data_IF_173142250855
#
_entry.id   IF_173142250855
#
_cell.length_a   1.000
_cell.length_b   1.000
_cell.length_c   1.000
_cell.angle_alpha   90.00
_cell.angle_beta   90.00
_cell.angle_gamma   90.00
#
_symmetry.space_group_name_H-M   'P 1'
#
loop_
_entity.id
_entity.type
_entity.pdbx_description
1 polymer ?
#
# COMPACT_ATOMS: atom_id res chain seq x y z
N UNK A 1 -38.29 17.71 4.39
CA UNK A 1 -38.94 17.83 3.49
C UNK A 1 -38.90 16.28 3.12
N UNK A 2 -40.33 16.17 2.67
CA UNK A 2 -40.75 14.61 1.89
C UNK A 2 -39.97 14.30 0.94
N UNK A 3 -39.18 13.12 0.76
CA UNK A 3 -39.06 12.70 -0.89
C UNK A 3 -39.38 11.08 -0.79
N UNK A 4 -40.69 10.92 -1.18
CA UNK A 4 -41.28 9.96 -1.47
C UNK A 4 -41.37 10.18 -3.26
N UNK A 5 -40.56 9.37 -4.23
CA UNK A 5 -40.92 9.27 -5.19
C UNK A 5 -39.83 8.54 -6.32
N UNK A 6 -39.63 7.49 -6.05
CA UNK A 6 -39.23 6.66 -7.97
C UNK A 6 -38.92 5.57 -7.77
N UNK A 7 -40.14 4.96 -8.09
CA UNK A 7 -40.42 3.33 -8.34
C UNK A 7 -39.92 2.99 -9.26
N UNK A 8 -38.99 1.96 -9.95
CA UNK A 8 -38.68 0.86 -10.84
C UNK A 8 -38.97 0.22 -10.80
N UNK A 9 -40.03 0.04 -11.96
CA UNK A 9 -40.33 -1.18 -12.59
C UNK A 9 -39.55 -2.19 -12.76
N UNK A 10 -39.53 -3.60 -12.75
CA UNK A 10 -39.20 -4.85 -13.15
C UNK A 10 -39.10 -5.00 -14.36
N UNK A 11 -38.37 -4.82 -15.03
CA UNK A 11 -38.69 -5.65 -16.51
C UNK A 11 -37.34 -7.02 -16.73
N UNK A 12 -38.08 -8.37 -16.97
CA UNK A 12 -37.37 -8.99 -17.29
C UNK A 12 -37.13 -9.54 -18.37
N UNK A 13 -36.03 -9.39 -18.93
CA UNK A 13 -35.48 -10.67 -20.14
C UNK A 13 -34.03 -10.43 -20.20
N UNK A 14 -33.38 -11.26 -20.40
CA UNK A 14 -31.91 -11.57 -20.87
C UNK A 14 -31.34 -12.53 -19.50
N UNK A 15 -31.81 -13.75 -19.85
CA UNK A 15 -31.05 -14.84 -18.78
C UNK A 15 -31.37 -16.29 -19.84
N UNK A 16 -31.59 -16.15 -21.63
CA UNK A 16 -30.84 -16.67 -22.49
C UNK A 16 -29.90 -16.56 -23.17
N UNK A 17 -28.62 -17.18 -23.26
CA UNK A 17 -27.94 -18.11 -24.25
C UNK A 17 -26.72 -18.44 -23.65
N UNK A 18 -26.07 -19.34 -23.12
CA UNK A 18 -25.20 -20.01 -22.29
C UNK A 18 -25.85 -21.42 -22.41
N UNK A 19 -26.17 -21.65 -23.45
CA UNK A 19 -26.76 -23.18 -23.95
C UNK A 19 -26.48 -23.90 -25.05
N UNK A 20 -25.44 -23.83 -25.71
CA UNK A 20 -25.47 -24.77 -27.28
C UNK A 20 -24.09 -24.97 -27.73
N UNK A 21 -23.89 -25.85 -27.05
CA UNK A 21 -22.22 -26.68 -28.42
C UNK A 21 -21.88 -27.73 -27.25
N UNK A 22 -22.45 -28.69 -27.04
CA UNK A 22 -22.50 -30.12 -26.92
C UNK A 22 -23.07 -31.18 -27.96
N UNK A 23 -22.26 -31.01 -28.95
CA UNK A 23 -22.89 -32.40 -30.42
C UNK A 23 -22.11 -33.86 -29.49
N UNK A 24 -23.51 -34.21 -29.13
CA UNK A 24 -23.47 -35.75 -28.64
C UNK A 24 -23.37 -36.77 -30.06
N UNK A 25 -22.12 -36.90 -30.37
CA UNK A 25 -22.16 -38.02 -31.03
C UNK A 25 -23.26 -39.48 -30.52
N UNK A 26 -24.57 -39.80 -30.77
CA UNK A 26 -24.91 -40.65 -30.53
C UNK A 26 -25.02 -41.72 -31.47
N UNK A 27 -24.30 -42.80 -31.11
CA UNK A 27 -23.66 -43.93 -31.85
C UNK A 27 -25.21 -44.81 -32.31
N UNK A 28 -25.07 -45.22 -33.73
CA UNK A 28 -26.79 -46.05 -33.96
C UNK A 28 -26.57 -47.20 -33.65
N UNK A 29 -27.63 -47.86 -32.89
CA UNK A 29 -27.20 -49.68 -32.54
C UNK A 29 -27.70 -50.01 -33.49
N UNK A 30 -27.49 -50.61 -34.27
CA UNK A 30 -28.11 -51.62 -35.14
C UNK A 30 -28.81 -52.89 -34.65
N UNK A 31 -29.60 -53.12 -34.20
CA UNK A 31 -30.17 -54.49 -33.38
C UNK A 31 -30.72 -55.53 -34.48
N UNK A 32 -29.25 -56.25 -34.93
CA UNK A 32 -29.46 -57.84 -35.48
C UNK A 32 -28.39 -58.33 -34.78
N UNK A 33 -28.29 -59.76 -34.34
CA UNK A 33 -27.34 -60.90 -33.82
C UNK A 33 -27.28 -61.11 -32.07
N UNK A 34 -28.17 -62.21 -32.17
CA UNK A 34 -27.99 -62.64 -31.00
C UNK A 34 -26.84 -63.98 -31.11
N UNK A 35 -26.02 -64.25 -30.71
CA UNK A 35 -24.94 -65.53 -30.43
C UNK A 35 -24.89 -65.62 -28.51
N UNK A 36 -25.69 -66.27 -28.17
CA UNK A 36 -25.16 -66.76 -26.74
C UNK A 36 -23.46 -67.35 -26.85
N UNK A 37 -22.67 -66.36 -26.10
CA UNK A 37 -21.28 -67.08 -25.59
C UNK A 37 -21.33 -66.72 -23.78
N UNK A 38 -21.16 -68.15 -22.95
CA UNK A 38 -20.73 -68.42 -22.14
C UNK A 38 -19.46 -67.80 -21.33
N UNK A 39 -19.99 -67.15 -20.38
CA UNK A 39 -18.93 -66.39 -19.85
C UNK A 39 -17.98 -67.49 -18.85
N UNK A 40 -17.13 -67.78 -19.87
CA UNK A 40 -15.21 -68.33 -19.22
C UNK A 40 -14.91 -67.28 -18.08
N UNK A 41 -14.77 -67.92 -17.13
CA UNK A 41 -13.81 -67.27 -16.12
C UNK A 41 -12.88 -66.78 -17.28
N UNK A 42 -11.94 -65.91 -16.38
CA UNK A 42 -10.73 -65.29 -16.81
C UNK A 42 -9.46 -66.27 -16.67
N UNK A 43 -9.19 -66.87 -17.61
CA UNK A 43 -7.72 -67.39 -17.12
C UNK A 43 -6.78 -66.64 -17.20
N UNK A 44 -6.58 -66.26 -15.55
CA UNK A 44 -5.33 -65.78 -15.28
C UNK A 44 -4.00 -66.23 -16.12
N UNK A 45 -3.85 -65.21 -17.38
CA UNK A 45 -2.71 -65.90 -18.30
C UNK A 45 -1.31 -65.41 -16.96
N UNK A 46 -0.78 -66.33 -17.10
CA UNK A 46 0.61 -66.03 -16.54
C UNK A 46 1.35 -65.79 -17.62
N UNK A 47 1.87 -64.63 -17.17
CA UNK A 47 2.89 -64.02 -18.19
C UNK A 47 4.00 -65.20 -17.74
N UNK A 48 4.90 -65.79 -18.57
CA UNK A 48 5.78 -66.15 -18.22
C UNK A 48 6.60 -65.06 -17.58
N UNK A 49 7.41 -65.90 -16.42
CA UNK A 49 8.10 -64.71 -15.98
C UNK A 49 9.34 -64.97 -16.94
N UNK A 50 9.51 -63.59 -17.44
CA UNK A 50 10.33 -62.78 -17.74
C UNK A 50 11.71 -62.32 -16.53
N UNK A 51 12.70 -63.32 -17.78
CA UNK A 51 14.11 -63.04 -16.89
C UNK A 51 14.53 -62.18 -16.45
N UNK A 52 14.01 -61.75 -15.09
CA UNK A 52 14.63 -59.99 -14.85
C UNK A 52 16.41 -60.51 -14.65
N UNK A 53 16.70 -60.82 -15.31
CA UNK A 53 18.41 -60.65 -15.16
C UNK A 53 19.00 -60.68 -16.53
N UNK A 54 18.17 -60.06 -17.35
CA UNK A 54 18.79 -59.27 -18.77
C UNK A 54 18.51 -58.02 -18.60
N UNK A 55 19.78 -57.01 -18.58
CA UNK A 55 19.82 -55.76 -19.06
C UNK A 55 19.10 -55.43 -19.60
N UNK A 56 17.61 -54.69 -19.78
CA UNK A 56 17.11 -54.29 -21.23
C UNK A 56 17.92 -54.21 -22.03
N UNK A 57 18.07 -54.62 -23.33
CA UNK A 57 19.23 -54.39 -23.99
C UNK A 57 18.66 -53.42 -24.36
N UNK A 58 19.38 -52.21 -24.48
CA UNK A 58 19.11 -50.63 -24.52
C UNK A 58 19.72 -50.45 -26.16
N UNK A 59 18.36 -50.78 -27.10
CA UNK A 59 18.32 -51.09 -28.47
C UNK A 59 18.78 -49.55 -29.11
N UNK A 60 18.14 -48.47 -28.49
CA UNK A 60 18.83 -46.72 -28.70
C UNK A 60 20.02 -46.57 -28.43
N UNK A 61 20.97 -47.54 -27.83
CA UNK A 61 22.38 -47.68 -27.87
C UNK A 61 23.31 -48.45 -29.23
N UNK A 62 22.54 -49.05 -29.08
CA UNK A 62 23.18 -50.15 -30.44
C UNK A 62 22.89 -49.82 -31.99
N UNK A 63 22.00 -49.12 -31.94
CA UNK A 63 21.44 -48.28 -33.46
C UNK A 63 22.05 -46.51 -33.60
N UNK A 64 23.21 -46.46 -34.16
CA UNK A 64 23.14 -44.82 -34.39
C UNK A 64 21.81 -44.21 -35.00
N UNK A 65 21.61 -42.99 -34.39
CA UNK A 65 20.68 -42.03 -34.40
C UNK A 65 20.30 -41.47 -35.89
N UNK A 66 19.13 -41.76 -36.12
CA UNK A 66 18.68 -41.03 -37.82
C UNK A 66 18.99 -39.88 -37.78
N UNK A 67 19.26 -39.05 -39.08
CA UNK A 67 19.19 -37.86 -39.25
C UNK A 67 17.96 -37.48 -38.55
N UNK A 68 17.22 -37.54 -38.49
CA UNK A 68 16.02 -36.57 -38.35
C UNK A 68 16.20 -36.57 -36.79
N UNK A 69 16.53 -37.70 -35.77
CA UNK A 69 16.33 -37.82 -34.55
C UNK A 69 17.47 -36.75 -34.09
N UNK A 70 18.53 -37.01 -34.63
CA UNK A 70 20.13 -36.13 -34.95
C UNK A 70 19.48 -34.76 -34.93
N UNK A 71 18.58 -34.04 -35.76
CA UNK A 71 18.31 -32.82 -35.91
C UNK A 71 16.79 -32.51 -34.65
N UNK A 72 16.25 -33.39 -34.68
CA UNK A 72 15.04 -33.36 -33.38
C UNK A 72 15.87 -32.78 -32.22
N UNK A 73 17.03 -33.42 -31.61
CA UNK A 73 17.97 -33.68 -30.75
C UNK A 73 18.65 -32.07 -30.65
N UNK A 74 18.88 -31.74 -31.59
CA UNK A 74 19.16 -30.31 -32.35
C UNK A 74 18.60 -29.28 -32.06
N UNK A 75 17.16 -29.05 -32.65
CA UNK A 75 16.38 -28.27 -32.36
C UNK A 75 16.01 -28.00 -30.67
N UNK A 76 16.05 -29.13 -29.83
CA UNK A 76 15.86 -29.16 -28.44
C UNK A 76 16.76 -28.24 -27.99
N UNK A 77 17.91 -28.23 -28.44
CA UNK A 77 19.21 -27.80 -27.76
C UNK A 77 19.35 -26.04 -28.46
N UNK A 78 19.26 -26.18 -29.81
CA UNK A 78 18.66 -24.60 -30.01
C UNK A 78 17.87 -23.81 -29.31
N UNK A 79 16.46 -24.49 -29.18
CA UNK A 79 15.43 -23.64 -28.07
C UNK A 79 15.88 -23.69 -27.02
N UNK A 80 16.84 -24.17 -26.09
CA UNK A 80 16.91 -24.16 -24.74
C UNK A 80 18.23 -23.13 -25.19
N UNK A 81 18.88 -23.02 -25.81
CA UNK A 81 20.16 -21.76 -26.13
C UNK A 81 19.63 -20.39 -26.23
N UNK A 82 18.64 -20.51 -27.30
CA UNK A 82 17.37 -18.88 -27.64
C UNK A 82 16.66 -18.81 -26.24
N UNK A 83 16.36 -19.98 -25.78
CA UNK A 83 15.49 -19.90 -24.33
C UNK A 83 16.55 -18.64 -23.23
N UNK A 84 17.65 -19.61 -23.04
CA UNK A 84 18.65 -19.24 -22.44
C UNK A 84 19.14 -17.95 -22.88
N UNK A 85 19.36 -17.47 -24.17
CA UNK A 85 19.64 -16.10 -24.42
C UNK A 85 18.37 -14.64 -24.37
N UNK A 86 17.47 -15.28 -24.40
CA UNK A 86 16.01 -14.54 -23.92
C UNK A 86 16.00 -14.21 -23.20
N UNK A 87 16.52 -14.89 -22.02
CA UNK A 87 16.03 -15.09 -20.57
C UNK A 87 17.35 -13.89 -19.46
N UNK A 88 18.39 -14.20 -20.60
CA UNK A 88 19.90 -13.19 -20.21
C UNK A 88 19.38 -11.52 -20.96
N UNK A 89 19.10 -11.77 -22.29
CA UNK A 89 18.83 -10.26 -22.52
C UNK A 89 17.30 -9.59 -21.60
N UNK A 90 15.99 -10.03 -21.43
CA UNK A 90 15.50 -9.63 -20.08
C UNK A 90 16.20 -9.42 -19.00
N UNK A 91 17.05 -9.76 -18.09
CA UNK A 91 17.96 -9.60 -17.24
C UNK A 91 18.78 -8.62 -17.32
N UNK A 92 19.48 -8.47 -18.83
CA UNK A 92 20.01 -7.47 -18.68
C UNK A 92 19.27 -5.97 -19.38
N UNK A 93 18.44 -6.18 -19.68
CA UNK A 93 17.35 -5.40 -20.09
C UNK A 93 16.50 -4.42 -18.90
N UNK A 94 16.12 -5.19 -18.26
CA UNK A 94 16.14 -5.29 -16.38
C UNK A 94 17.04 -4.42 -15.72
N UNK A 95 18.04 -4.96 -15.95
CA UNK A 95 18.90 -4.27 -15.25
C UNK A 95 19.30 -2.67 -15.75
N UNK A 96 19.13 -2.42 -16.95
CA UNK A 96 19.78 -1.51 -17.58
C UNK A 96 18.84 -0.17 -16.83
N UNK A 97 17.44 -0.93 -17.53
CA UNK A 97 16.22 0.08 -17.17
C UNK A 97 16.04 0.35 -15.60
N UNK A 98 17.00 -0.69 -15.02
CA UNK A 98 16.68 -0.58 -13.15
C UNK A 98 17.77 0.31 -12.90
N UNK A 99 18.92 0.69 -13.85
CA UNK A 99 20.01 1.64 -13.68
C UNK A 99 19.46 2.88 -12.60
N UNK A 100 19.30 3.52 -11.34
CA UNK A 100 19.32 4.74 -10.74
C UNK A 100 20.22 5.47 -10.78
N UNK A 101 19.29 6.93 -11.24
CA UNK A 101 20.42 8.09 -11.22
C UNK A 101 20.94 8.05 -9.88
N UNK A 102 22.59 8.36 -9.67
CA UNK A 102 23.56 8.74 -8.78
C UNK A 102 22.56 9.25 -7.50
N UNK A 103 22.38 8.70 -6.53
CA UNK A 103 21.87 9.22 -5.30
C UNK A 103 22.47 9.82 -4.02
N UNK A 104 22.28 10.87 -3.22
CA UNK A 104 23.10 11.66 -2.48
C UNK A 104 22.69 11.45 -1.48
N UNK A 105 23.07 11.11 0.30
CA UNK A 105 22.50 10.82 1.34
C UNK A 105 22.26 12.05 1.45
N UNK A 106 20.14 12.29 2.12
CA UNK A 106 19.74 13.54 2.47
C UNK A 106 19.42 12.98 4.02
N UNK A 107 18.76 12.38 4.40
CA UNK A 107 17.98 11.88 5.63
C UNK A 107 18.72 10.60 6.34
N UNK A 108 19.28 10.25 7.60
CA UNK A 108 19.64 9.25 8.33
C UNK A 108 19.33 9.36 9.65
N UNK A 109 18.26 8.21 10.61
CA UNK A 109 18.37 8.47 12.03
C UNK A 109 18.29 6.94 12.26
N UNK A 110 19.06 6.63 13.15
CA UNK A 110 19.13 5.11 13.49
C UNK A 110 18.84 4.86 14.95
N UNK A 111 18.39 6.29 15.53
CA UNK A 111 17.84 6.65 17.04
C UNK A 111 19.09 5.95 17.93
N UNK A 112 20.15 5.69 17.45
CA UNK A 112 21.33 5.08 18.75
C UNK A 112 21.27 6.16 20.08
N UNK A 113 21.00 7.53 20.05
CA UNK A 113 22.00 8.61 20.65
C UNK A 113 20.45 8.66 21.58
N UNK A 114 19.42 7.92 21.98
CA UNK A 114 18.59 6.94 23.31
C UNK A 114 18.13 8.57 23.55
N UNK A 115 17.78 9.37 22.51
CA UNK A 115 16.73 10.70 22.53
C UNK A 115 15.88 10.92 21.08
N UNK A 116 15.05 11.25 20.50
CA UNK A 116 14.46 11.87 19.76
C UNK A 116 14.95 13.55 19.00
N UNK A 117 15.97 13.31 17.74
CA UNK A 117 16.52 14.72 17.78
C UNK A 117 15.36 15.66 17.20
N UNK A 118 15.44 16.51 18.29
CA UNK A 118 14.15 18.00 17.55
C UNK A 118 14.99 19.05 16.12
N UNK A 119 16.06 18.24 16.06
CA UNK A 119 16.68 19.28 14.60
C UNK A 119 16.28 18.51 13.35
N UNK A 120 16.25 17.26 13.61
CA UNK A 120 15.51 15.86 12.51
C UNK A 120 13.94 16.01 12.39
N UNK A 121 13.86 16.06 13.82
CA UNK A 121 12.03 15.72 14.15
C UNK A 121 11.01 17.30 13.89
N UNK A 122 10.06 16.80 13.99
CA UNK A 122 8.93 18.08 14.64
C UNK A 122 7.58 16.65 15.04
N UNK A 123 7.05 17.59 15.88
CA UNK A 123 5.79 16.96 17.10
C UNK A 123 4.81 17.48 15.98
N UNK A 124 4.07 16.59 15.55
CA UNK A 124 2.55 17.63 14.89
C UNK A 124 1.25 17.19 16.26
N UNK A 125 1.00 18.49 16.62
CA UNK A 125 0.03 18.16 17.90
C UNK A 125 -1.29 18.88 17.70
N UNK A 126 -2.37 18.11 17.71
CA UNK A 126 -3.90 18.24 17.36
C UNK A 126 -4.60 17.29 17.79
N UNK A 127 -6.33 17.71 17.94
CA UNK A 127 -6.54 16.96 18.68
C UNK A 127 -7.82 16.15 16.99
N UNK A 128 -7.76 16.58 15.83
CA UNK A 128 -8.11 16.32 14.92
C UNK A 128 -7.85 14.98 13.87
N UNK A 129 -6.41 14.17 14.18
CA UNK A 129 -6.04 12.98 13.66
C UNK A 129 -5.55 13.08 12.50
N UNK A 130 -4.88 14.39 12.35
CA UNK A 130 -4.04 14.46 11.03
C UNK A 130 -4.04 14.70 10.15
N UNK A 131 -5.98 15.26 9.33
CA UNK A 131 -6.85 14.71 8.24
C UNK A 131 -6.96 13.66 8.07
N UNK A 132 -6.94 11.93 8.91
CA UNK A 132 -7.27 11.25 9.01
C UNK A 132 -8.52 11.15 10.01
N UNK A 133 -8.88 12.16 10.86
CA UNK A 133 -10.16 12.06 11.59
C UNK A 133 -10.27 11.09 12.27
N UNK A 134 -9.06 10.18 12.93
CA UNK A 134 -8.29 9.33 13.80
C UNK A 134 -8.11 10.08 15.28
N UNK A 135 -9.53 8.92 16.37
CA UNK A 135 -9.98 9.55 17.80
C UNK A 135 -8.36 9.95 18.77
N UNK A 136 -6.85 10.31 18.57
CA UNK A 136 -6.04 10.20 19.20
C UNK A 136 -5.73 11.73 18.98
N UNK A 137 -4.87 12.23 20.15
CA UNK A 137 -4.81 14.13 21.11
C UNK A 137 -3.32 12.88 20.59
N UNK A 138 -2.78 14.04 19.52
CA UNK A 138 -1.15 13.85 19.31
C UNK A 138 -0.83 14.75 20.57
N UNK A 139 0.19 14.03 20.92
CA UNK A 139 1.26 15.09 21.86
C UNK A 139 2.81 15.23 21.63
N UNK A 140 3.52 15.71 22.13
CA UNK A 140 5.15 15.75 22.33
C UNK A 140 5.61 15.08 23.97
N UNK A 141 4.71 14.08 24.20
CA UNK A 141 4.65 13.30 25.76
C UNK A 141 6.04 12.76 25.29
N UNK A 142 7.33 12.20 26.55
CA UNK A 142 8.18 11.10 26.46
C UNK A 142 7.06 9.86 27.02
N UNK A 143 5.40 9.92 26.87
CA UNK A 143 4.57 8.96 27.12
C UNK A 143 4.02 8.42 25.74
N UNK A 144 4.22 9.00 24.44
CA UNK A 144 3.94 8.84 23.46
C UNK A 144 4.92 8.71 22.20
N UNK A 145 5.86 8.97 22.41
CA UNK A 145 7.08 9.28 21.46
C UNK A 145 8.28 9.53 22.44
N UNK A 146 9.06 8.24 22.19
CA UNK A 146 10.29 8.29 22.79
C UNK A 146 11.32 7.41 22.45
N UNK A 147 12.45 7.40 22.65
CA UNK A 147 13.69 6.08 22.15
C UNK A 147 13.48 5.59 23.16
N UNK A 148 13.94 3.65 23.35
CA UNK A 148 14.00 2.89 23.97
C UNK A 148 15.01 1.74 22.66
N UNK A 149 16.29 1.37 23.48
CA UNK A 149 16.63 0.00 22.86
C UNK A 149 17.57 0.84 21.58
N UNK A 150 17.42 2.12 21.33
CA UNK A 150 18.36 2.46 20.07
C UNK A 150 16.98 2.27 18.97
N UNK A 151 16.01 2.58 19.29
CA UNK A 151 15.12 2.88 18.30
C UNK A 151 13.61 4.03 18.97
N UNK A 152 13.42 4.70 18.19
CA UNK A 152 11.66 5.29 18.37
C UNK A 152 10.72 4.17 18.34
N UNK A 153 10.09 4.50 19.58
CA UNK A 153 8.80 4.14 19.90
C UNK A 153 7.79 5.14 19.67
N UNK A 154 6.48 5.07 18.58
CA UNK A 154 5.85 5.63 19.27
C UNK A 154 4.28 4.95 19.93
N UNK A 155 3.76 5.19 21.05
CA UNK A 155 2.89 4.39 21.67
C UNK A 155 1.86 5.37 21.95
N UNK A 156 0.62 4.55 21.80
CA UNK A 156 -0.61 5.04 22.34
C UNK A 156 -1.32 4.61 23.50
N UNK A 157 -1.53 5.72 24.14
CA UNK A 157 -2.03 5.57 25.71
C UNK A 157 -3.31 6.11 25.86
N UNK A 158 -4.52 5.33 26.86
CA UNK A 158 -5.76 5.97 27.37
C UNK A 158 -5.60 7.27 28.51
N UNK A 159 -6.52 8.41 27.46
CA UNK A 159 -6.93 9.26 28.62
C UNK A 159 -7.96 8.68 29.87
N UNK A 160 -7.25 9.71 30.48
CA UNK A 160 -7.96 9.34 31.92
C UNK A 160 -9.75 10.41 31.47
N UNK A 161 -10.69 10.19 32.46
CA UNK A 161 -11.94 10.75 32.35
C UNK A 161 -11.49 11.82 33.12
N UNK A 162 -12.22 13.21 32.37
CA UNK A 162 -12.42 14.27 32.70
C UNK A 162 -13.61 14.95 32.97
N UNK A 163 -13.58 15.97 34.26
CA UNK A 163 -14.99 16.35 34.57
C UNK A 163 -15.57 16.83 33.69
N UNK A 164 -16.98 17.00 33.73
CA UNK A 164 -17.97 18.29 32.48
C UNK A 164 -17.63 19.43 32.93
N UNK A 165 -17.22 20.05 31.58
CA UNK A 165 -17.14 21.10 31.28
C UNK A 165 -15.38 21.36 31.01
N UNK A 166 -14.96 20.42 31.25
CA UNK A 166 -13.44 20.62 30.90
C UNK A 166 -13.05 20.90 29.33
N UNK A 167 -12.63 22.02 29.11
CA UNK A 167 -12.02 22.31 27.71
C UNK A 167 -10.10 22.84 27.96
N UNK A 168 -9.44 21.95 26.79
CA UNK A 168 -8.28 21.83 26.76
C UNK A 168 -8.20 22.87 25.13
N UNK A 169 -7.50 23.75 25.33
CA UNK A 169 -7.31 25.01 24.01
C UNK A 169 -5.58 24.81 23.67
N UNK A 170 -5.30 24.55 22.90
CA UNK A 170 -4.05 23.95 22.49
C UNK A 170 -3.53 24.96 21.68
N UNK A 171 -4.30 26.18 21.01
CA UNK A 171 -3.75 27.31 20.52
C UNK A 171 -3.56 28.50 21.85
N UNK A 172 -4.52 28.44 22.70
CA UNK A 172 -3.45 28.96 23.54
C UNK A 172 -2.81 28.79 24.13
N UNK A 173 -2.04 27.26 24.34
CA UNK A 173 -1.09 26.63 24.75
C UNK A 173 -0.04 26.91 23.85
N UNK A 174 0.02 27.43 22.99
CA UNK A 174 0.61 27.57 21.80
C UNK A 174 1.47 26.42 21.42
N UNK A 175 1.06 25.46 21.09
CA UNK A 175 1.13 23.86 21.21
C UNK A 175 0.96 23.29 19.79
N UNK A 176 -0.67 23.74 19.59
CA UNK A 176 -0.75 23.19 18.39
C UNK A 176 -0.41 23.44 16.85
N UNK A 177 0.39 22.54 16.06
CA UNK A 177 0.44 22.98 14.95
C UNK A 177 -0.56 22.91 13.77
N UNK A 178 -2.21 21.83 13.65
CA UNK A 178 -3.24 21.69 12.75
C UNK A 178 -3.42 23.52 13.12
N UNK A 179 -4.41 23.66 11.88
CA UNK A 179 -5.56 24.69 12.15
C UNK A 179 -6.42 24.78 13.33
N UNK A 180 -6.74 25.82 13.73
CA UNK A 180 -7.38 26.10 15.30
C UNK A 180 -8.25 25.63 15.18
N UNK A 181 -9.12 24.73 14.38
CA UNK A 181 -10.54 23.94 14.53
C UNK A 181 -10.24 22.96 15.15
N UNK A 182 -8.92 22.15 14.74
CA UNK A 182 -8.29 20.70 15.28
C UNK A 182 -7.58 21.18 16.80
N UNK A 183 -7.78 22.27 17.35
CA UNK A 183 -6.72 22.53 18.19
C UNK A 183 -7.05 22.75 19.58
N UNK A 184 -8.85 22.25 19.64
CA UNK A 184 -9.32 22.17 21.05
C UNK A 184 -10.16 21.26 21.23
N UNK A 185 -10.52 21.12 22.67
CA UNK A 185 -11.66 19.74 22.58
C UNK A 185 -12.63 19.77 24.36
N UNK A 186 -13.29 19.51 24.27
CA UNK A 186 -14.31 19.30 25.32
C UNK A 186 -15.25 18.56 25.78
N UNK A 187 -14.95 18.25 27.05
CA UNK A 187 -16.01 17.47 27.62
C UNK A 187 -17.16 17.82 28.06
N UNK A 188 -18.45 17.55 27.03
CA UNK A 188 -19.83 18.26 27.29
C UNK A 188 -20.43 16.84 26.64
N UNK A 189 -21.10 15.83 27.98
CA UNK A 189 -22.23 15.32 27.69
C UNK A 189 -23.10 15.83 26.94
N UNK A 190 -24.14 17.30 27.29
CA UNK A 190 -24.90 17.90 26.78
C UNK A 190 -24.99 18.07 25.12
N UNK A 191 -24.26 18.37 24.95
CA UNK A 191 -23.14 19.02 23.75
C UNK A 191 -22.50 17.83 22.84
N UNK A 192 -22.71 16.58 23.20
CA UNK A 192 -22.05 15.45 22.74
C UNK A 192 -20.85 15.13 22.20
N UNK A 193 -19.97 16.13 22.95
CA UNK A 193 -18.08 16.02 22.43
C UNK A 193 -17.86 15.46 24.34
N UNK A 194 -16.30 14.64 23.53
CA UNK A 194 -15.71 14.20 24.16
C UNK A 194 -14.17 14.35 24.33
N UNK A 195 -13.28 14.73 25.64
CA UNK A 195 -11.97 14.47 24.95
C UNK A 195 -11.38 13.37 24.61
N UNK A 196 -10.72 13.50 23.64
CA UNK A 196 -10.14 12.25 22.93
C UNK A 196 -9.48 11.14 24.26
N UNK A 197 -9.92 10.08 23.41
CA UNK A 197 -9.92 8.85 24.74
C UNK A 197 -8.62 8.17 24.28
N UNK A 198 -7.49 8.67 23.57
CA UNK A 198 -6.31 8.47 23.28
C UNK A 198 -5.15 9.17 22.85
N UNK A 199 -4.06 9.84 23.70
CA UNK A 199 -2.84 10.02 23.61
C UNK A 199 -2.10 9.34 23.00
N UNK A 200 -1.84 9.89 21.15
CA UNK A 200 -0.36 9.38 21.00
C UNK A 200 0.70 10.32 20.53
N UNK A 201 1.50 9.55 19.02
CA UNK A 201 1.83 10.90 18.60
C UNK A 201 2.08 11.06 16.93
N UNK A 202 2.45 12.08 16.42
CA UNK A 202 2.49 11.99 14.82
C UNK A 202 4.13 12.66 14.89
N UNK A 203 5.11 12.07 14.11
CA UNK A 203 6.40 13.05 13.87
C UNK A 203 6.10 13.36 12.34
N UNK A 204 7.21 14.02 12.17
CA UNK A 204 7.59 14.87 10.47
C UNK A 204 8.44 14.85 10.50
N UNK A 205 9.67 14.62 9.62
CA UNK A 205 10.67 15.35 9.34
C UNK A 205 10.99 16.60 8.94
N UNK A 206 12.29 17.59 9.47
CA UNK A 206 12.28 19.28 9.37
C UNK A 206 12.79 19.25 7.90
N UNK A 207 13.85 17.94 7.32
CA UNK A 207 14.26 18.21 5.77
C UNK A 207 12.79 17.67 4.92
N UNK A 208 12.46 17.11 4.19
CA UNK A 208 11.91 16.83 2.76
C UNK A 208 12.79 16.38 1.36
N UNK A 209 12.20 15.16 0.64
CA UNK A 209 12.86 15.18 -1.21
C UNK A 209 11.95 15.14 -1.91
N UNK A 210 12.36 15.64 -2.69
CA UNK A 210 12.04 15.28 -4.09
C UNK A 210 12.81 14.33 -5.07
N UNK A 211 12.33 13.34 -5.43
CA UNK A 211 13.05 12.30 -6.51
C UNK A 211 14.29 11.71 -5.42
N UNK A 212 14.07 10.20 -5.40
CA UNK A 212 15.24 9.36 -4.83
C UNK A 212 14.83 8.03 -3.97
N UNK A 213 15.03 7.70 -3.04
CA UNK A 213 15.19 6.59 -2.42
C UNK A 213 14.97 7.05 -0.67
N UNK A 214 13.96 6.05 -0.46
CA UNK A 214 13.76 5.79 1.13
C UNK A 214 13.61 4.26 1.44
N UNK A 215 14.12 4.14 2.61
CA UNK A 215 14.50 2.80 3.14
C UNK A 215 14.13 3.03 4.91
N UNK A 216 12.93 2.28 5.34
CA UNK A 216 12.82 2.69 7.15
C UNK A 216 12.15 1.05 7.49
N UNK A 217 13.26 0.85 8.57
CA UNK A 217 12.83 -0.38 9.02
C UNK A 217 12.08 -0.53 10.14
N UNK A 218 10.81 -1.20 10.45
CA UNK A 218 9.74 -0.62 11.02
C UNK A 218 8.83 -2.10 11.97
N UNK A 219 8.86 -2.31 12.70
CA UNK A 219 8.03 -2.67 13.22
C UNK A 219 6.73 -2.13 13.63
N UNK A 220 4.92 -2.89 12.90
CA UNK A 220 4.34 -2.51 13.48
C UNK A 220 3.55 -2.77 14.50
N UNK A 221 2.64 -2.20 15.06
CA UNK A 221 1.77 -2.32 16.03
C UNK A 221 0.76 -3.31 16.00
N UNK A 222 0.45 -4.14 17.44
CA UNK A 222 -0.92 -5.05 17.70
C UNK A 222 -2.03 -4.50 18.45
N UNK A 223 -3.05 -4.56 18.05
CA UNK A 223 -4.11 -3.86 18.89
C UNK A 223 -4.96 -3.28 18.52
N UNK A 224 -6.43 -3.64 18.71
CA UNK A 224 -7.83 -3.52 18.28
C UNK A 224 -7.75 -1.72 18.06
N UNK A 225 -7.97 -1.46 16.84
CA UNK A 225 -8.29 -0.69 16.34
C UNK A 225 -6.91 0.83 16.37
N UNK A 226 -5.75 0.28 16.95
CA UNK A 226 -4.82 0.68 15.84
C UNK A 226 -5.11 0.98 14.31
N UNK A 227 -4.23 2.07 14.22
CA UNK A 227 -3.88 2.28 12.88
C UNK A 227 -2.64 3.01 13.02
N UNK A 228 -1.54 2.81 12.18
CA UNK A 228 -0.33 2.95 11.55
C UNK A 228 0.21 3.35 10.57
N UNK A 229 0.64 4.82 9.84
CA UNK A 229 0.80 5.19 9.22
C UNK A 229 2.44 5.77 8.64
N UNK A 230 3.14 5.52 7.32
CA UNK A 230 4.25 5.76 7.32
C UNK A 230 4.28 6.02 5.60
N UNK A 231 4.11 7.76 5.57
CA UNK A 231 4.24 8.65 4.50
C UNK A 231 4.61 9.03 4.22
N UNK A 232 5.04 9.95 2.54
CA UNK A 232 5.40 11.21 2.77
C UNK A 232 3.84 12.35 2.17
N UNK A 233 4.10 13.17 2.92
CA UNK A 233 3.40 14.55 2.85
C UNK A 233 4.08 15.89 2.36
N UNK A 234 3.03 16.65 1.16
CA UNK A 234 3.87 17.43 0.65
C UNK A 234 4.12 18.57 1.73
N UNK A 235 5.30 19.77 1.80
CA UNK A 235 5.42 20.47 2.20
C UNK A 235 5.05 22.24 1.81
N UNK A 236 4.86 22.16 1.07
CA UNK A 236 3.79 22.86 0.23
C UNK A 236 2.05 22.99 -0.31
N UNK A 237 1.54 24.42 -0.12
CA UNK A 237 -0.07 23.67 -0.31
C UNK A 237 0.01 24.22 -2.02
N UNK A 238 0.82 24.15 -2.73
CA UNK A 238 1.11 24.81 -4.76
C UNK A 238 0.32 23.93 -5.20
N UNK A 239 -0.79 23.08 -5.72
CA UNK A 239 -1.90 22.52 -6.15
C UNK A 239 -3.10 22.76 -5.38
N UNK A 240 -3.16 23.32 -3.89
CA UNK A 240 -4.09 23.14 -2.86
C UNK A 240 -4.30 22.46 -2.15
N UNK A 241 -5.21 22.63 -1.38
CA UNK A 241 -5.67 21.73 0.16
C UNK A 241 -5.72 20.22 -1.07
N UNK A 242 -5.50 19.09 0.43
CA UNK A 242 -5.45 17.78 0.36
C UNK A 242 -6.62 16.90 -0.30
N UNK A 243 -6.89 16.65 -1.73
CA UNK A 243 -5.95 15.69 -1.98
C UNK A 243 -5.39 16.34 -3.39
N UNK A 244 -5.39 17.56 -3.68
CA UNK A 244 -4.30 17.95 -5.04
C UNK A 244 -2.68 18.06 -4.69
N UNK A 245 -2.59 18.82 -3.87
CA UNK A 245 -0.99 18.32 -3.30
C UNK A 245 -0.46 16.81 -3.36
N UNK A 246 -1.36 15.40 -3.22
CA UNK A 246 -1.13 14.50 -3.51
C UNK A 246 -0.76 13.64 -1.91
N UNK A 247 -0.74 12.64 -1.49
CA UNK A 247 -0.15 12.18 -0.91
C UNK A 247 0.65 10.77 -0.78
N UNK A 248 2.10 10.51 -0.92
CA UNK A 248 2.92 8.84 -0.64
C UNK A 248 2.38 7.83 0.26
N UNK A 249 1.40 7.19 0.58
CA UNK A 249 1.67 5.77 1.63
C UNK A 249 2.77 5.07 1.22
N UNK A 250 3.94 4.78 1.95
CA UNK A 250 4.44 3.96 1.69
C UNK A 250 4.05 2.55 2.42
N UNK A 251 3.49 2.78 3.91
CA UNK A 251 2.96 1.80 4.49
C UNK A 251 2.05 2.07 5.69
N UNK A 252 0.86 1.46 5.08
CA UNK A 252 -0.13 1.78 5.91
C UNK A 252 -1.01 0.14 6.89
N UNK A 253 -1.41 -0.07 7.67
CA UNK A 253 -1.61 -1.09 8.50
C UNK A 253 -2.66 -0.77 9.68
N UNK A 254 -3.66 -1.79 10.02
CA UNK A 254 -4.15 -2.22 11.02
C UNK A 254 -3.54 -3.13 12.39
N UNK A 255 -3.79 -2.66 13.56
CA UNK A 255 -3.48 -3.14 14.60
C UNK A 255 -4.47 -4.84 14.90
N UNK A 256 -5.64 -4.61 14.77
CA UNK A 256 -6.61 -5.71 14.59
C UNK A 256 -6.25 -6.83 14.35
N UNK A 257 -6.46 -8.44 14.89
CA UNK A 257 -6.08 -9.40 14.58
C UNK A 257 -6.42 -9.62 13.23
N UNK A 258 -5.80 -10.41 12.21
CA UNK A 258 -6.40 -11.03 10.69
C UNK A 258 -7.69 -11.99 11.21
N UNK A 259 -8.41 -12.23 12.33
CA UNK A 259 -9.41 -12.79 12.47
C UNK A 259 -10.61 -11.64 12.14
N UNK A 260 -10.64 -10.76 12.33
CA UNK A 260 -11.62 -9.13 11.21
C UNK A 260 -11.58 -9.71 10.09
N UNK A 261 -12.72 -9.31 9.29
CA UNK A 261 -13.20 -9.78 8.08
C UNK A 261 -12.22 -8.48 7.34
N UNK A 262 -12.05 -7.52 7.42
CA UNK A 262 -11.27 -6.82 6.68
C UNK A 262 -9.70 -7.30 6.43
N UNK A 263 -9.54 -8.39 7.84
CA UNK A 263 -8.09 -8.82 8.16
C UNK A 263 -7.85 -7.30 9.33
N UNK A 264 -6.12 -7.26 9.23
CA UNK A 264 -5.51 -6.64 10.23
C UNK A 264 -4.53 -6.26 9.97
N UNK A 265 -3.58 -6.85 11.34
CA UNK A 265 -1.89 -6.62 11.08
C UNK A 265 -1.32 -7.43 9.96
N UNK A 266 -2.25 -8.56 9.38
CA UNK A 266 -1.76 -9.54 8.56
C UNK A 266 -1.74 -8.85 7.14
N UNK A 267 -2.30 -7.59 6.84
CA UNK A 267 -2.60 -6.64 5.40
C UNK A 267 -1.60 -5.29 6.16
N UNK A 268 -0.95 -5.25 4.39
CA UNK A 268 -0.03 -3.75 4.39
C UNK A 268 -0.99 -2.90 3.55
N UNK A 269 -0.96 -1.94 3.19
CA UNK A 269 -1.48 -0.98 1.83
C UNK A 269 -0.08 0.03 1.13
N UNK A 270 0.04 0.43 0.53
CA UNK A 270 0.70 1.33 -0.12
C UNK A 270 -0.20 1.99 -1.35
N UNK A 271 -0.16 2.87 -1.17
CA UNK A 271 -1.16 3.84 -2.20
C UNK A 271 -0.66 5.55 -2.41
N UNK A 272 -1.00 6.05 -3.64
CA UNK A 272 -0.92 7.31 -3.82
C UNK A 272 -2.02 7.79 -3.22
N UNK A 273 -2.36 9.27 -2.82
CA UNK A 273 -4.19 9.54 -2.62
C UNK A 273 -3.82 10.99 -3.82
N UNK A 274 -4.40 11.24 -4.86
CA UNK A 274 -4.41 12.55 -5.47
C UNK A 274 -5.96 12.80 -5.68
N UNK A 275 -6.52 13.45 -6.38
CA UNK A 275 -7.66 14.34 -6.72
C UNK A 275 -7.66 16.09 -6.90
N UNK A 276 -8.63 16.25 -7.56
CA UNK A 276 -8.74 17.94 -8.16
C UNK A 276 -8.90 18.67 -6.96
N UNK A 277 -9.81 17.94 -5.62
CA UNK A 277 -10.31 19.03 -4.64
C UNK A 277 -10.73 17.85 -3.86
N UNK A 278 -10.90 18.12 -2.14
CA UNK A 278 -11.39 17.16 -1.65
C UNK A 278 -12.64 17.70 -0.99
N UNK A 279 -12.95 19.05 -1.28
CA UNK A 279 -14.58 19.16 -1.25
C UNK A 279 -15.69 18.57 -1.82
N UNK A 280 -15.14 18.49 -3.36
CA UNK A 280 -16.33 17.77 -4.06
C UNK A 280 -16.30 16.52 -3.87
N UNK A 281 -15.36 15.65 -2.82
CA UNK A 281 -15.05 14.34 -2.89
C UNK A 281 -14.16 13.67 -4.25
N UNK A 282 -13.68 14.60 -4.66
CA UNK A 282 -13.31 13.89 -5.58
C UNK A 282 -11.75 12.99 -6.11
N UNK A 283 -11.48 12.97 -4.21
CA UNK A 283 -10.19 11.93 -3.94
C UNK A 283 -10.04 10.87 -4.79
N UNK A 284 -8.61 10.26 -4.73
CA UNK A 284 -8.41 8.98 -5.62
C UNK A 284 -7.63 8.20 -4.90
N UNK A 285 -7.85 6.83 -4.67
CA UNK A 285 -5.95 6.22 -4.45
C UNK A 285 -5.65 5.01 -5.81
N UNK A 286 -4.48 5.14 -5.68
CA UNK A 286 -3.75 4.37 -6.89
C UNK A 286 -2.53 3.85 -5.73
N UNK A 287 -2.92 2.68 -5.70
CA UNK A 287 -2.82 1.19 -4.52
C UNK A 287 -2.94 -0.25 -5.38
N UNK A 288 -1.75 -0.79 -4.03
CA UNK A 288 -1.89 -2.32 -3.39
C UNK A 288 -2.39 -2.31 -2.11
N UNK A 289 -3.05 -3.43 -2.14
CA UNK A 289 -2.50 -4.10 -0.96
C UNK A 289 -1.56 -5.35 -0.92
N UNK A 290 -0.89 -6.17 0.56
CA UNK A 290 -0.17 -7.19 0.48
C UNK A 290 -0.74 -7.99 1.34
N UNK A 291 -1.45 -9.29 1.70
CA UNK A 291 -1.93 -10.20 2.62
C UNK A 291 -0.39 -10.90 2.69
N UNK A 292 -0.35 -11.20 3.86
CA UNK A 292 0.25 -12.33 4.78
C UNK A 292 -0.54 -13.80 5.13
N UNK A 293 0.27 -14.64 5.04
CA UNK A 293 -0.87 -15.81 4.69
C UNK A 293 -0.22 -16.91 6.40
N UNK A 294 0.75 -16.88 6.94
CA UNK A 294 1.03 -17.58 8.01
C UNK A 294 1.76 -16.74 9.30
N UNK A 295 1.80 -15.41 9.43
CA UNK A 295 2.85 -14.42 9.82
C UNK A 295 1.90 -12.99 10.27
N UNK A 296 2.17 -11.79 10.20
CA UNK A 296 1.53 -11.08 10.54
C UNK A 296 2.83 -9.88 10.41
N UNK A 297 2.53 -8.22 9.79
CA UNK A 297 3.44 -7.56 9.90
C UNK A 297 3.92 -7.02 11.24
N UNK A 298 3.18 -7.42 12.11
CA UNK A 298 3.63 -7.11 13.68
C UNK A 298 4.31 -8.34 14.58
N UNK A 299 5.05 -9.31 14.01
CA UNK A 299 5.64 -10.36 14.77
C UNK A 299 7.26 -9.78 14.33
N UNK A 300 7.56 -9.16 13.63
CA UNK A 300 8.81 -8.73 13.52
C UNK A 300 9.12 -7.23 12.70
N UNK A 301 10.81 -7.04 12.35
CA UNK A 301 10.69 -5.84 11.77
C UNK A 301 10.79 -6.00 10.27
N UNK A 302 10.04 -5.17 9.43
CA UNK A 302 10.20 -5.34 8.15
C UNK A 302 10.83 -4.16 7.42
N UNK A 303 11.12 -3.89 6.16
CA UNK A 303 12.35 -2.63 5.64
C UNK A 303 11.32 -2.45 4.83
N UNK A 304 10.30 -0.88 4.59
CA UNK A 304 9.35 -0.41 3.29
C UNK A 304 10.42 0.83 2.84
N UNK A 305 10.16 0.08 1.15
CA UNK A 305 11.07 1.29 0.63
C UNK A 305 10.36 1.51 -0.36
N UNK A 306 10.80 2.75 -1.01
CA UNK A 306 10.15 3.66 -2.04
C UNK A 306 11.23 4.04 -3.13
N UNK A 307 11.22 4.01 -4.07
CA UNK A 307 12.12 4.55 -5.43
C UNK A 307 11.33 5.34 -6.18
N UNK A 308 11.32 6.87 -6.48
CA UNK A 308 10.53 7.65 -6.47
C UNK A 308 11.47 8.65 -7.21
N UNK A 309 10.83 8.43 -8.92
CA UNK A 309 11.78 9.60 -9.79
C UNK A 309 10.65 10.41 -10.86
N UNK A 310 11.19 11.49 -11.53
CA UNK A 310 10.51 11.99 -12.34
C UNK A 310 9.42 11.39 -13.37
N UNK A 311 9.70 9.99 -13.21
CA UNK A 311 8.76 9.10 -14.27
C UNK A 311 7.67 7.94 -13.80
N UNK A 312 8.19 7.53 -12.28
CA UNK A 312 7.43 6.72 -11.66
C UNK A 312 7.41 6.83 -9.95
N UNK A 313 7.07 5.93 -9.14
CA UNK A 313 7.13 5.55 -7.57
C UNK A 313 6.74 3.90 -8.31
N UNK A 314 7.85 3.37 -7.29
CA UNK A 314 7.85 2.49 -6.77
C UNK A 314 7.90 2.01 -5.59
N UNK A 315 6.74 0.98 -4.87
CA UNK A 315 7.22 0.71 -3.14
C UNK A 315 7.17 -0.86 -3.02
N UNK A 316 8.26 -0.81 -2.01
CA UNK A 316 8.19 -2.39 -1.87
C UNK A 316 8.88 -2.84 -0.64
N UNK A 317 8.48 -3.85 -0.23
CA UNK A 317 8.10 -3.92 1.33
C UNK A 317 9.28 -5.31 1.64
N UNK A 318 10.43 -5.59 2.50
CA UNK A 318 11.13 -6.62 2.70
C UNK A 318 12.44 -6.80 1.62
N UNK A 319 11.82 -6.73 0.38
CA UNK A 319 12.91 -6.98 -0.28
C UNK A 319 12.33 -6.44 -1.81
N UNK A 320 13.09 -5.31 -2.26
CA UNK A 320 12.88 -4.90 -3.72
C UNK A 320 12.36 -5.47 -4.75
N UNK A 321 12.18 -7.05 -4.94
CA UNK A 321 11.73 -7.25 -5.59
C UNK A 321 9.73 -7.62 -4.91
N UNK A 322 9.58 -7.56 -3.81
CA UNK A 322 8.66 -7.51 -3.36
C UNK A 322 7.95 -6.24 -3.41
N UNK A 323 7.65 -5.65 -4.85
CA UNK A 323 7.13 -4.90 -5.15
C UNK A 323 5.46 -4.59 -4.76
N UNK A 324 5.23 -3.67 -3.69
CA UNK A 324 3.68 -3.29 -3.41
C UNK A 324 2.78 -2.27 -4.48
N UNK A 325 3.37 -1.19 -4.78
CA UNK A 325 3.47 -0.62 -5.80
C UNK A 325 3.88 -0.50 -7.13
N UNK A 326 3.51 0.01 -7.97
CA UNK A 326 4.61 0.77 -9.58
C UNK A 326 3.33 1.49 -10.09
N UNK A 327 3.60 3.05 -10.00
CA UNK A 327 2.61 3.99 -10.71
C UNK A 327 3.51 4.08 -12.19
N UNK A 328 4.02 4.27 -13.06
CA UNK A 328 4.12 4.92 -14.36
C UNK A 328 3.59 5.94 -14.76
N UNK A 329 3.85 7.15 -14.88
CA UNK A 329 2.73 8.20 -15.49
C UNK A 329 2.53 8.56 -16.62
N UNK A 330 3.41 8.12 -17.37
CA UNK A 330 3.77 7.55 -18.80
C UNK A 330 3.07 6.36 -19.44
N UNK A 331 2.23 5.38 -18.62
CA UNK A 331 1.43 4.49 -19.31
C UNK A 331 -0.26 5.14 -19.33
N UNK A 332 -0.58 5.89 -17.86
CA UNK A 332 -1.79 6.45 -17.85
C UNK A 332 -1.73 7.41 -18.51
N UNK A 333 -1.15 8.72 -18.83
CA UNK A 333 -1.07 9.95 -19.04
C UNK A 333 -1.25 10.86 -18.16
N UNK A 334 -0.56 10.90 -16.79
CA UNK A 334 -0.39 11.90 -15.95
C UNK A 334 -1.94 11.48 -14.98
N UNK A 335 -1.97 11.74 -13.68
CA UNK A 335 -2.92 11.72 -12.67
C UNK A 335 -4.41 12.31 -12.88
N UNK A 336 -4.68 13.27 -13.95
CA UNK A 336 -5.75 13.68 -14.64
C UNK A 336 -6.29 12.98 -14.79
N UNK A 337 -6.16 12.11 -16.25
CA UNK A 337 -6.43 11.24 -17.17
C UNK A 337 -7.01 10.55 -16.52
N UNK A 338 -5.82 9.50 -15.24
CA UNK A 338 -5.83 8.46 -14.47
C UNK A 338 -6.83 8.47 -13.98
N UNK A 339 -7.43 9.59 -13.40
CA UNK A 339 -8.40 9.71 -12.20
C UNK A 339 -9.96 10.06 -13.20
N UNK A 340 -10.12 9.90 -14.39
CA UNK A 340 -10.97 10.00 -15.15
C UNK A 340 -11.48 11.60 -15.18
N UNK A 341 -11.23 12.40 -15.18
CA UNK A 341 -11.73 14.18 -14.35
C UNK A 341 -11.50 14.83 -15.88
N UNK A 342 -11.15 14.35 -16.96
CA UNK A 342 -11.20 14.78 -18.61
C UNK A 342 -12.53 14.47 -18.92
N UNK A 343 -13.67 13.77 -18.28
CA UNK A 343 -15.02 13.53 -19.04
C UNK A 343 -15.81 14.38 -19.05
N UNK A 344 -17.03 14.64 -19.88
CA UNK A 344 -17.71 15.84 -19.47
C UNK A 344 -18.52 15.72 -18.38
N UNK A 345 -18.84 14.60 -18.13
CA UNK A 345 -19.65 14.35 -16.55
C UNK A 345 -18.80 15.58 -15.18
N UNK A 346 -17.48 16.14 -15.64
CA UNK A 346 -16.53 16.55 -15.00
C UNK A 346 -16.28 18.19 -15.45
N UNK A 347 -17.14 18.63 -16.48
CA UNK A 347 -16.81 19.86 -17.12
C UNK A 347 -17.11 20.80 -15.82
N UNK A 348 -16.20 22.09 -15.71
CA UNK A 348 -16.17 22.48 -15.12
C UNK A 348 -15.30 23.01 -14.04
N UNK A 349 -14.70 21.28 -13.88
CA UNK A 349 -13.69 20.59 -12.40
C UNK A 349 -12.27 21.26 -12.86
N UNK A 350 -11.70 21.89 -12.74
CA UNK A 350 -10.65 22.54 -12.33
C UNK A 350 -9.24 21.54 -12.60
N UNK A 351 -8.28 21.51 -13.27
CA UNK A 351 -7.32 21.10 -13.70
C UNK A 351 -6.00 21.52 -12.38
N UNK A 352 -5.64 21.37 -11.38
CA UNK A 352 -5.17 21.67 -10.26
C UNK A 352 -3.52 22.03 -11.20
N UNK A 353 -2.97 20.53 -11.49
CA UNK A 353 -2.03 20.29 -12.33
C UNK A 353 -1.62 20.54 -13.52
N UNK A 354 -2.47 21.27 -14.12
CA UNK A 354 -2.27 22.09 -15.58
C UNK A 354 -1.23 23.03 -15.69
N UNK A 355 -0.61 23.85 -14.31
CA UNK A 355 -0.04 24.19 -14.55
C UNK A 355 1.41 23.81 -13.97
N UNK A 356 1.37 22.37 -14.04
CA UNK A 356 3.00 21.54 -14.37
C UNK A 356 3.05 20.95 -15.31
N UNK A 357 2.25 21.55 -16.29
CA UNK A 357 2.89 20.94 -17.42
C UNK A 357 3.69 21.29 -18.17
N UNK A 358 4.86 20.55 -18.82
CA UNK A 358 4.20 18.87 -19.91
C UNK A 358 4.52 18.30 -18.73
N UNK A 359 4.37 18.57 -17.93
CA UNK A 359 5.10 16.93 -16.21
C UNK A 359 4.15 16.61 -16.31
N UNK A 360 4.27 14.87 -16.34
CA UNK A 360 3.40 14.21 -15.73
C UNK A 360 3.62 13.75 -14.85
N UNK A 361 3.81 14.41 -13.76
CA UNK A 361 4.11 13.75 -12.38
C UNK A 361 3.33 14.57 -11.54
N UNK A 362 2.80 15.60 -11.69
CA UNK A 362 1.84 16.33 -10.71
C UNK A 362 0.78 15.28 -10.19
N UNK A 363 0.58 15.37 -8.94
CA UNK A 363 1.29 15.80 -7.93
C UNK A 363 2.34 15.96 -7.35
N UNK A 364 2.81 14.51 -7.84
CA UNK A 364 4.17 14.03 -6.87
C UNK A 364 5.60 14.79 -7.50
N UNK A 365 5.39 15.66 -7.66
CA UNK A 365 6.74 16.68 -8.39
C UNK A 365 7.36 17.87 -7.75
N UNK A 366 6.87 17.81 -6.47
CA UNK A 366 6.59 18.55 -5.30
C UNK A 366 7.97 18.16 -4.08
N UNK A 367 8.50 18.62 -3.42
CA UNK A 367 9.15 18.27 -2.21
C UNK A 367 8.25 18.09 -0.83
N UNK A 368 8.23 16.93 -0.79
CA UNK A 368 7.53 15.78 0.47
C UNK A 368 8.33 15.17 1.57
N UNK A 369 8.05 15.85 3.01
CA UNK A 369 8.84 15.20 3.94
C UNK A 369 7.99 14.05 4.42
N UNK A 370 8.42 12.90 5.61
CA UNK A 370 8.29 12.31 6.09
C UNK A 370 7.69 12.02 7.34
N UNK A 371 6.36 11.28 7.03
CA UNK A 371 5.24 11.81 8.48
C UNK A 371 5.55 10.32 9.10
N UNK A 372 5.18 9.78 10.68
CA UNK A 372 5.18 8.40 11.31
C UNK A 372 4.10 8.71 11.86
N UNK A 373 2.75 8.39 11.91
CA UNK A 373 1.86 8.48 12.33
C UNK A 373 1.37 7.24 13.23
N UNK A 374 0.66 7.61 14.38
CA UNK A 374 0.19 5.90 15.07
C UNK A 374 -1.30 6.74 15.55
N UNK A 375 -2.35 6.07 15.04
CA UNK A 375 -3.67 6.70 14.87
C UNK A 375 -4.20 5.62 15.93
N UNK A 376 -5.68 6.12 16.11
CA UNK A 376 -6.37 4.89 17.15
C UNK A 376 -8.12 5.44 16.44
N UNK A 377 -8.69 4.37 16.22
CA UNK A 377 -10.25 4.47 15.69
C UNK A 377 -9.99 5.57 14.57
N UNK A 378 -11.41 6.12 14.07
CA UNK A 378 -11.31 7.41 13.29
C UNK A 378 -12.18 7.09 12.06
N UNK A 379 -12.70 8.37 11.54
CA UNK A 379 -13.44 8.49 10.31
C UNK A 379 -13.20 8.38 8.91
N UNK A 380 -11.84 7.79 9.06
CA UNK A 380 -10.96 7.96 7.55
C UNK A 380 -11.59 6.73 6.62
N UNK A 381 -12.72 5.64 6.99
CA UNK A 381 -13.12 4.37 7.03
C UNK A 381 -12.19 3.32 7.15
N UNK A 382 -10.70 3.07 7.38
CA UNK A 382 -10.26 1.89 7.39
C UNK A 382 -10.56 1.01 8.43
N UNK A 383 -11.98 1.45 9.39
CA UNK A 383 -12.40 0.02 10.01
C UNK A 383 -13.81 0.33 9.78
N UNK A 384 -13.94 -0.77 8.30
CA UNK A 384 -15.52 -0.67 8.42
C UNK A 384 -15.98 -2.23 8.78
N UNK A 385 -15.15 -3.24 9.77
CA UNK A 385 -16.06 -4.09 10.31
C UNK A 385 -15.85 -3.98 11.94
N UNK A 386 -16.57 -4.10 12.44
CA UNK A 386 -17.24 -4.69 13.93
C UNK A 386 -16.35 -3.25 14.83
N UNK A 387 -16.61 -2.51 13.87
CA UNK A 387 -16.08 -0.70 14.72
C UNK A 387 -17.14 -0.74 15.52
N UNK A 388 -16.73 -0.05 17.28
CA UNK A 388 -18.06 0.20 18.26
C UNK A 388 -18.48 1.46 17.87
N UNK A 389 -18.29 2.05 17.07
CA UNK A 389 -18.56 3.55 16.81
C UNK A 389 -19.43 3.15 15.76
N UNK A 390 -20.10 4.45 15.08
CA UNK A 390 -21.10 4.72 13.89
C UNK A 390 -20.47 5.88 13.10
N UNK A 391 -20.47 5.88 11.73
CA UNK A 391 -19.46 7.23 11.19
C UNK A 391 -20.76 8.03 10.47
N UNK A 392 -21.84 7.39 10.75
CA UNK A 392 -22.94 8.76 9.86
C UNK A 392 -23.42 9.79 11.22
N UNK A 393 -23.24 9.26 12.48
CA UNK A 393 -23.63 10.85 13.61
C UNK A 393 -22.54 11.52 13.71
N UNK A 394 -21.43 11.39 12.60
CA UNK A 394 -20.43 12.38 12.91
C UNK A 394 -19.39 12.34 13.98
N UNK A 395 -18.38 13.03 14.29
CA UNK A 395 -16.93 12.71 14.76
C UNK A 395 -17.10 12.77 15.90
N UNK A 396 -17.42 13.62 16.65
CA UNK A 396 -17.75 13.75 18.66
C UNK A 396 -18.78 12.76 18.75
N UNK A 397 -19.80 12.44 18.02
CA UNK A 397 -20.67 11.03 18.86
C UNK A 397 -19.94 10.01 18.58
N UNK A 398 -19.29 9.51 17.30
CA UNK A 398 -18.51 8.02 17.20
C UNK A 398 -17.14 8.05 18.11
N UNK A 399 -16.60 9.34 18.50
CA UNK A 399 -15.49 9.40 19.59
C UNK A 399 -16.05 9.07 21.25
N UNK A 400 -17.26 9.52 21.64
CA UNK A 400 -17.69 9.18 22.70
C UNK A 400 -18.10 7.32 22.83
N UNK A 401 -18.60 7.33 21.75
CA UNK A 401 -18.92 5.43 21.55
C UNK A 401 -17.75 4.96 21.76
N UNK A 402 -16.67 5.10 21.10
CA UNK A 402 -15.60 4.38 21.01
C UNK A 402 -15.02 4.52 22.39
N UNK A 403 -15.11 5.55 22.98
CA UNK A 403 -15.06 6.30 24.78
C UNK A 403 -15.51 4.80 25.56
N UNK A 404 -16.79 5.25 25.27
CA UNK A 404 -17.47 4.21 25.62
C UNK A 404 -17.42 2.60 26.19
N UNK A 405 -17.02 2.41 24.57
CA UNK A 405 -16.64 0.59 24.13
C UNK A 405 -15.32 0.62 24.81
N UNK A 406 -14.20 1.49 25.81
CA UNK A 406 -12.92 0.68 25.66
C UNK A 406 -12.68 -0.20 26.72
N UNK A 407 -13.72 -0.49 27.38
CA UNK A 407 -13.60 -1.97 28.23
C UNK A 407 -13.93 -3.11 27.54
N UNK A 408 -14.28 -2.84 26.09
CA UNK A 408 -14.55 -4.39 25.04
C UNK A 408 -13.08 -4.22 24.58
N UNK A 409 -12.53 -3.04 24.27
CA UNK A 409 -11.55 -3.04 23.09
C UNK A 409 -9.68 -3.09 23.46
N UNK A 410 -10.01 -2.35 24.63
CA UNK A 410 -8.60 -1.87 25.54
C UNK A 410 -7.75 -3.09 25.88
N UNK A 411 -8.51 -4.32 26.45
CA UNK A 411 -8.38 -5.17 27.14
C UNK A 411 -7.33 -6.35 25.75
N UNK A 412 -7.60 -5.95 25.36
CA UNK A 412 -6.74 -6.87 23.77
C UNK A 412 -5.86 -5.88 23.15
N UNK A 413 -5.61 -5.37 24.40
CA UNK A 413 -4.17 -4.33 23.49
C UNK A 413 -2.69 -5.10 24.91
N UNK A 414 -1.66 -5.11 24.02
CA UNK A 414 -0.62 -5.46 24.77
C UNK A 414 -0.26 -4.59 25.42
N UNK A 415 0.30 -5.33 26.76
CA UNK A 415 1.07 -4.64 27.84
C UNK A 415 2.31 -3.82 27.96
N UNK A 416 3.36 -4.53 26.34
CA UNK A 416 4.54 -4.54 26.16
C UNK A 416 4.80 -3.41 25.06
N UNK A 417 5.82 -3.36 24.15
CA UNK A 417 5.95 -2.47 23.13
C UNK A 417 5.43 -2.72 21.99
N UNK A 418 4.58 -4.19 22.01
CA UNK A 418 3.80 -4.89 21.15
C UNK A 418 2.50 -3.83 20.34
N UNK A 419 2.15 -2.58 21.35
CA UNK A 419 1.36 -1.87 20.38
C UNK A 419 2.36 -0.63 20.61
N UNK A 420 3.42 -0.49 20.09
CA UNK A 420 3.77 0.72 19.40
C UNK A 420 4.27 0.64 18.25
N UNK A 421 3.82 1.51 17.17
CA UNK A 421 4.63 1.75 15.91
C UNK A 421 6.58 1.86 16.63
N UNK A 422 7.27 0.79 16.02
CA UNK A 422 8.59 0.89 16.02
C UNK A 422 9.76 0.31 15.47
N UNK A 423 10.71 2.09 14.71
CA UNK A 423 11.31 2.11 13.84
C UNK A 423 12.74 2.05 14.51
N UNK A 424 13.60 1.59 13.73
CA UNK A 424 14.60 1.04 14.30
C UNK A 424 15.89 1.63 13.30
N UNK A 425 15.42 2.38 11.70
CA UNK A 425 16.21 3.04 10.69
C UNK A 425 15.48 3.83 9.88
N UNK A 426 15.81 4.94 10.13
CA UNK A 426 14.90 5.55 8.22
C UNK A 426 16.73 6.07 7.27
N UNK A 427 16.54 5.89 6.41
CA UNK A 427 17.49 6.46 5.43
C UNK A 427 16.58 6.80 4.39
N UNK A 428 16.63 8.10 4.00
CA UNK A 428 16.72 8.55 2.73
C UNK A 428 17.68 9.20 1.90
N UNK A 429 17.45 9.22 0.52
CA UNK A 429 19.02 9.28 -0.27
C UNK A 429 18.07 10.68 -1.64
N UNK A 430 18.59 11.44 -2.08
CA UNK A 430 17.81 12.40 -3.04
C UNK A 430 18.90 11.73 -4.53
N UNK A 431 18.12 11.97 -5.65
CA UNK A 431 18.90 12.34 -7.12
C UNK A 431 19.70 13.19 -6.16
N UNK A 432 21.10 12.97 -7.01
CA UNK A 432 22.17 14.22 -6.39
C UNK A 432 21.82 15.14 -7.71
N UNK A 433 21.44 17.01 -7.25
CA UNK A 433 21.82 17.41 -8.11
C UNK A 433 23.19 17.42 -8.49
N UNK A 434 23.23 17.31 -9.82
CA UNK A 434 24.26 17.37 -10.62
C UNK A 434 24.89 19.21 -11.11
N UNK A 435 25.23 19.67 -10.20
CA UNK A 435 25.64 21.36 -10.51
C UNK A 435 25.91 21.55 -12.19
N UNK A 436 25.13 22.06 -12.74
CA UNK A 436 25.84 22.48 -14.59
C UNK A 436 27.10 22.70 -14.39
N UNK A 437 28.08 21.74 -14.98
CA UNK A 437 29.46 22.50 -15.08
C UNK A 437 29.39 23.64 -16.16
N UNK A 438 29.47 25.00 -15.64
CA UNK A 438 30.00 26.02 -15.84
C UNK A 438 30.52 25.88 -17.01
N UNK A 439 30.17 25.32 -18.55
CA UNK A 439 30.89 25.83 -19.98
C UNK A 439 31.54 26.36 -19.92
N UNK A 440 32.66 27.03 -19.56
CA UNK A 440 32.75 28.44 -19.81
C UNK A 440 32.54 28.50 -21.83
N UNK A 441 31.77 29.28 -21.84
CA UNK A 441 31.31 29.87 -23.39
C UNK A 441 32.15 29.91 -24.32
N UNK A 442 32.90 28.86 -25.17
CA UNK A 442 34.00 29.29 -25.86
C UNK A 442 33.42 29.49 -27.29
N UNK A 443 31.92 30.60 -27.53
CA UNK A 443 32.08 30.74 -28.88
C UNK A 443 30.82 30.61 -29.78
N UNK A 444 30.85 28.81 -30.05
CA UNK A 444 30.27 28.12 -30.82
C UNK A 444 29.55 27.48 -30.79
N UNK A 445 28.41 27.25 -31.45
CA UNK A 445 27.22 26.50 -31.47
C UNK A 445 26.54 25.95 -29.84
N UNK A 446 24.99 26.37 -29.79
CA UNK A 446 23.77 26.17 -29.00
C UNK A 446 23.87 24.86 -29.31
N UNK A 447 23.96 23.80 -28.45
CA UNK A 447 22.98 22.28 -28.37
C UNK A 447 22.44 22.62 -27.31
N UNK A 448 21.08 21.76 -26.82
CA UNK A 448 19.71 22.30 -25.94
C UNK A 448 20.49 21.92 -24.86
N UNK A 449 19.90 21.72 -23.49
CA UNK A 449 19.60 21.56 -22.19
C UNK A 449 18.65 20.15 -22.28
N UNK A 450 19.63 19.18 -21.53
CA UNK A 450 19.79 17.61 -21.73
C UNK A 450 19.12 17.87 -20.22
N UNK A 451 18.04 17.35 -19.90
CA UNK A 451 17.18 17.42 -18.52
C UNK A 451 17.71 15.82 -17.64
#
# INVERSE_FOLDING_TARGET
MDMSAFGITEDTTIQQTFSDNRTRRQSVRNPFLKTTREKEKPVLRHRPKENWGQVADKYWLAVPPTKREKWSSRIVWMGMGVGGLLVILFAVLGYLDAATPATCKLFDDDFRYGTLDTNLWRYEISTGGGNAGSFEWTTDSTDNAFVKDGKLHIRPTLVETYPEGTTFNLTADGTCTDPYFWCSMTQNSTAGTTINPIKSAKLSTKISMQYGEAQIKVKFPKGDWIWSQIQLNPDDDFYGAYPANGQIVLAQTRGNSYQYSQGGNDNLDSFLAYGPDGFVGLGQTLGANKKLKFTDFSDGFHVIGIVWTPTHIRTWVDDPVNTMLLAQWNKFGGFWKKGGWQKEIFAGVFDPWSVAYPSLAAPFDRHFHLTLQLGVGGMNGIFDDDQPWQLSEGRDTAMTEFRAANTTWYKEWPTGDDRDLIVDSITMRQQCVVKPTTYKDTGDKWTGIVY
#
